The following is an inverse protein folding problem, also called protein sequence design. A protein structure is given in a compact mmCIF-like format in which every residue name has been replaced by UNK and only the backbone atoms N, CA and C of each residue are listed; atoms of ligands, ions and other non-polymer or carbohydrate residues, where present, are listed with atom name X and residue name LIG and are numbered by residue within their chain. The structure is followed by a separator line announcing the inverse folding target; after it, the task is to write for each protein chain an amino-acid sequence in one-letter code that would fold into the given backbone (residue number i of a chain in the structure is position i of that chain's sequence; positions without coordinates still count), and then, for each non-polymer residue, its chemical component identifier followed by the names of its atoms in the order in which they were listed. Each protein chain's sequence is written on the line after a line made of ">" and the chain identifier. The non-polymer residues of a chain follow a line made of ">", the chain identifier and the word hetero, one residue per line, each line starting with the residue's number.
data_IF_919972361100
#
_entry.id   IF_919972361100
#
_cell.length_a   1.000
_cell.length_b   1.000
_cell.length_c   1.000
_cell.angle_alpha   90.00
_cell.angle_beta   90.00
_cell.angle_gamma   90.00
#
_symmetry.space_group_name_H-M   'P 1'
#
loop_
_entity.id
_entity.type
_entity.pdbx_description
1 polymer ?
#
# COMPACT_ATOMS: atom_id res chain seq x y z
N UNK A 1 2.60 3.58 20.87
CA UNK A 1 1.92 2.43 21.27
C UNK A 1 2.66 1.12 21.87
N UNK A 2 4.13 1.64 21.80
CA UNK A 2 4.85 0.12 22.29
C UNK A 2 4.38 -0.54 23.21
N UNK A 3 4.11 -1.88 23.69
CA UNK A 3 4.00 -2.37 24.59
C UNK A 3 1.98 -2.68 25.46
N UNK A 4 1.54 -1.75 23.97
CA UNK A 4 -0.03 -1.81 23.89
C UNK A 4 -0.73 -2.66 23.67
N UNK A 5 -1.44 -3.74 23.60
CA UNK A 5 -2.46 -4.71 22.72
C UNK A 5 -2.43 -4.41 21.34
N UNK A 6 -2.81 -4.88 20.38
CA UNK A 6 -2.73 -4.29 19.20
C UNK A 6 -4.05 -3.72 19.17
N UNK A 7 -4.96 -4.74 19.89
CA UNK A 7 -6.47 -4.00 19.48
C UNK A 7 -7.00 -2.66 20.72
N UNK A 8 -5.67 -2.56 21.15
CA UNK A 8 -6.07 -1.41 22.00
C UNK A 8 -5.65 -0.42 21.01
N UNK A 9 -4.45 -0.48 20.64
CA UNK A 9 -3.61 0.29 19.20
C UNK A 9 -5.10 0.59 18.27
N UNK A 10 -5.73 -0.18 18.07
CA UNK A 10 -6.98 0.11 16.95
C UNK A 10 -7.96 0.70 17.38
N UNK A 11 -8.45 0.45 18.94
CA UNK A 11 -9.22 1.32 19.73
C UNK A 11 -8.79 2.56 19.63
N UNK A 12 -7.50 3.29 19.79
CA UNK A 12 -7.33 4.41 20.32
C UNK A 12 -6.81 5.02 18.77
N UNK A 13 -6.64 4.43 17.55
CA UNK A 13 -6.93 4.60 16.63
C UNK A 13 -8.11 4.69 15.81
N UNK A 14 -8.99 4.35 16.39
CA UNK A 14 -10.04 4.67 15.71
C UNK A 14 -10.99 5.77 16.07
N UNK A 15 -10.75 5.94 17.40
CA UNK A 15 -11.05 6.88 18.30
C UNK A 15 -10.68 8.49 17.69
N UNK A 16 -9.51 8.38 17.08
CA UNK A 16 -8.81 9.66 16.63
C UNK A 16 -9.54 9.65 15.29
N UNK A 17 -9.95 8.98 14.46
CA UNK A 17 -10.55 8.61 12.87
C UNK A 17 -12.21 8.84 13.45
N UNK A 18 -12.65 9.11 14.36
CA UNK A 18 -14.00 9.34 14.34
C UNK A 18 -14.32 10.54 14.86
N UNK A 19 -13.31 11.03 15.84
CA UNK A 19 -13.06 12.72 15.96
C UNK A 19 -13.01 13.63 15.24
N UNK A 20 -12.21 12.99 13.86
CA UNK A 20 -11.86 13.90 13.12
C UNK A 20 -12.94 13.61 11.38
N UNK A 21 -13.92 13.09 11.97
CA UNK A 21 -14.85 12.52 10.77
C UNK A 21 -14.04 12.06 9.22
N UNK A 22 -13.06 11.31 9.46
CA UNK A 22 -12.52 10.43 8.41
C UNK A 22 -13.22 9.42 7.75
N UNK A 23 -13.15 9.65 6.33
CA UNK A 23 -14.14 8.80 6.00
C UNK A 23 -12.84 7.78 4.93
N UNK A 24 -11.88 8.35 4.44
CA UNK A 24 -11.15 7.73 3.65
C UNK A 24 -9.63 7.38 4.01
N UNK A 25 -8.67 6.37 4.62
CA UNK A 25 -7.54 6.29 4.84
C UNK A 25 -6.54 5.69 4.20
N UNK A 26 -5.94 6.47 3.62
CA UNK A 26 -4.43 6.19 2.74
C UNK A 26 -3.16 6.11 3.33
N UNK A 27 -2.46 4.35 3.00
CA UNK A 27 -1.46 4.18 3.99
C UNK A 27 -0.47 4.08 2.29
N UNK A 28 0.78 4.96 2.41
CA UNK A 28 2.21 4.96 1.94
C UNK A 28 3.14 4.82 2.95
N UNK A 29 4.03 3.42 2.18
CA UNK A 29 4.96 2.88 2.91
C UNK A 29 4.41 3.04 3.88
N UNK A 30 3.31 1.78 4.69
CA UNK A 30 3.27 1.93 5.69
C UNK A 30 3.76 0.27 6.29
N UNK A 31 4.51 0.30 7.44
CA UNK A 31 5.50 -1.11 7.88
C UNK A 31 4.64 -1.46 8.56
N UNK A 32 3.31 -1.51 9.18
CA UNK A 32 2.82 -1.90 10.44
C UNK A 32 1.69 -2.37 9.44
N UNK A 33 1.45 -4.01 9.81
CA UNK A 33 -0.24 -4.16 9.16
C UNK A 33 -1.06 -3.53 10.16
N UNK A 34 -2.59 -2.93 10.00
CA UNK A 34 -2.99 -2.58 10.45
C UNK A 34 -4.12 -3.31 11.67
N UNK A 35 -4.50 -3.03 12.95
CA UNK A 35 -5.38 -3.73 13.48
C UNK A 35 -6.44 -4.20 12.72
N UNK A 36 -6.85 -5.38 12.93
CA UNK A 36 -8.23 -5.69 12.47
C UNK A 36 -9.27 -5.01 12.71
N UNK A 37 -9.60 -4.70 14.40
CA UNK A 37 -11.00 -3.54 14.33
C UNK A 37 -11.06 -2.41 13.40
N UNK A 38 -10.01 -2.36 13.10
CA UNK A 38 -9.78 -0.94 12.08
C UNK A 38 -10.07 -0.83 10.69
N UNK A 39 -9.34 -1.84 10.38
CA UNK A 39 -9.90 -2.68 8.84
C UNK A 39 -11.28 -2.86 9.20
N UNK A 40 -12.34 -3.55 9.72
CA UNK A 40 -13.24 -3.99 9.52
C UNK A 40 -14.41 -2.62 9.36
N UNK A 41 -13.90 -1.61 10.72
CA UNK A 41 -14.91 -0.59 10.90
C UNK A 41 -14.62 0.10 9.39
N UNK A 42 -13.60 0.00 8.78
CA UNK A 42 -13.06 0.65 7.18
C UNK A 42 -13.76 0.18 5.95
N UNK A 43 -14.45 -0.80 5.81
CA UNK A 43 -14.32 -1.63 4.69
C UNK A 43 -14.28 -0.72 3.39
N UNK A 44 -13.73 -1.35 2.50
CA UNK A 44 -13.28 -0.41 1.03
C UNK A 44 -12.82 1.28 1.26
N UNK A 45 -12.46 1.35 2.70
CA UNK A 45 -12.01 2.74 2.86
C UNK A 45 -10.64 2.94 3.11
N UNK A 46 -10.08 1.54 3.06
CA UNK A 46 -8.50 2.13 2.98
C UNK A 46 -7.27 1.50 2.34
N UNK A 47 -7.05 2.66 1.76
CA UNK A 47 -6.21 2.16 0.25
C UNK A 47 -4.89 2.26 0.76
N UNK A 48 -3.75 1.23 0.40
CA UNK A 48 -2.73 1.33 0.14
C UNK A 48 -1.89 1.41 -1.06
N UNK A 49 -0.76 1.91 -1.09
CA UNK A 49 0.17 1.61 -2.19
C UNK A 49 1.43 0.46 -1.98
N UNK A 50 1.78 -0.62 -2.78
CA UNK A 50 2.55 -1.59 -2.59
C UNK A 50 3.68 -1.37 -3.77
N UNK A 51 4.72 -1.24 -4.28
CA UNK A 51 6.04 -0.82 -5.01
C UNK A 51 5.79 -2.29 -5.71
N UNK A 52 5.22 -3.18 -6.39
CA UNK A 52 5.44 -4.07 -7.30
C UNK A 52 4.04 -4.63 -7.91
N UNK A 53 3.99 -5.37 -9.00
CA UNK A 53 3.12 -5.89 -9.51
C UNK A 53 2.01 -6.68 -8.78
N UNK A 54 0.97 -6.63 -8.09
CA UNK A 54 0.58 -7.74 -6.72
C UNK A 54 -0.23 -8.83 -8.07
N UNK A 55 0.12 -9.95 -7.32
CA UNK A 55 0.51 -10.42 -6.52
C UNK A 55 1.76 -10.83 -6.43
N UNK A 56 2.82 -10.16 -7.38
CA UNK A 56 4.30 -10.85 -7.60
C UNK A 56 4.91 -9.52 -6.23
N UNK A 57 5.63 -9.99 -5.21
CA UNK A 57 6.84 -9.58 -4.27
C UNK A 57 5.82 -8.91 -3.01
N UNK A 58 4.68 -9.63 -3.10
CA UNK A 58 3.99 -8.63 -1.84
C UNK A 58 3.68 -9.82 -0.85
N UNK A 59 2.77 -8.95 0.04
CA UNK A 59 2.58 -10.16 1.23
C UNK A 59 3.67 -9.86 2.62
N UNK A 60 3.79 -10.34 3.55
CA UNK A 60 4.57 -10.45 4.88
C UNK A 60 6.00 -10.73 4.57
N UNK A 61 6.57 -9.67 5.12
CA UNK A 61 8.49 -9.73 5.20
C UNK A 61 8.41 -8.53 3.59
N UNK A 62 7.67 -8.65 2.85
CA UNK A 62 8.12 -7.54 1.72
C UNK A 62 8.16 -6.10 1.53
N UNK A 63 8.72 -5.27 1.93
CA UNK A 63 8.68 -3.48 2.18
C UNK A 63 9.55 -3.09 1.58
N UNK A 64 9.48 -2.04 1.68
CA UNK A 64 10.99 -0.88 1.03
C UNK A 64 11.91 -1.83 0.39
N UNK A 65 12.84 -1.41 0.32
CA UNK A 65 14.24 -2.23 -0.61
C UNK A 65 13.96 -3.60 -0.79
N UNK A 66 13.50 -4.26 0.23
CA UNK A 66 13.56 -5.37 0.18
C UNK A 66 12.45 -6.36 -1.24
N UNK A 67 11.51 -5.06 -1.43
CA UNK A 67 10.78 -5.36 -2.79
C UNK A 67 11.50 -5.63 -4.06
N UNK A 68 11.91 -4.36 -4.30
CA UNK A 68 12.68 -4.07 -5.21
C UNK A 68 14.16 -5.08 -5.43
N UNK A 69 14.57 -5.08 -4.19
CA UNK A 69 15.55 -6.72 -4.27
C UNK A 69 15.30 -7.59 -4.97
N UNK A 70 14.60 -7.85 -4.07
CA UNK A 70 13.34 -9.49 -4.50
C UNK A 70 13.08 -9.00 -6.18
N UNK A 71 12.91 -8.08 -6.39
CA UNK A 71 12.26 -8.37 -8.09
C UNK A 71 13.66 -8.16 -8.76
N UNK A 72 14.76 -7.51 -8.68
CA UNK A 72 15.74 -7.80 -9.43
C UNK A 72 16.31 -9.11 -9.18
N UNK A 73 16.45 -9.76 -8.11
CA UNK A 73 16.72 -10.91 -7.78
C UNK A 73 16.37 -12.33 -8.32
N UNK A 74 15.27 -11.89 -8.70
CA UNK A 74 14.29 -13.17 -9.50
C UNK A 74 14.62 -12.37 -11.43
N UNK A 75 14.72 -11.37 -11.65
CA UNK A 75 15.27 -11.11 -12.95
C UNK A 75 13.78 -10.74 -13.42
N UNK A 76 12.88 -9.85 -12.73
CA UNK A 76 11.70 -9.81 -13.95
C UNK A 76 12.41 -8.02 -14.58
N UNK A 77 11.64 -8.44 -15.83
CA UNK A 77 11.66 -7.42 -16.72
C UNK A 77 10.68 -6.10 -16.30
N UNK A 78 9.88 -6.54 -15.62
CA UNK A 78 8.78 -5.03 -15.57
C UNK A 78 8.64 -5.27 -14.24
N UNK A 79 8.78 -4.41 -13.77
CA UNK A 79 7.76 -4.17 -12.16
C UNK A 79 6.86 -2.72 -12.46
N UNK A 80 6.58 -2.33 -10.92
CA UNK A 80 5.74 -0.97 -11.33
C UNK A 80 4.70 -1.04 -9.80
N UNK A 81 3.89 -0.45 -9.33
CA UNK A 81 3.08 -0.27 -8.03
C UNK A 81 1.85 -0.65 -8.44
N UNK A 82 1.38 -0.62 -7.29
CA UNK A 82 0.12 -1.15 -7.15
C UNK A 82 -0.41 -0.32 -5.79
N UNK A 83 -2.03 0.28 -6.20
CA UNK A 83 -2.92 0.53 -5.23
C UNK A 83 -4.32 -0.29 -5.03
N UNK A 84 -4.10 -1.02 -3.82
CA UNK A 84 -5.57 -1.83 -3.55
C UNK A 84 -6.06 -1.69 -2.23
N UNK A 85 -7.23 -1.93 -1.67
CA UNK A 85 -7.91 -1.75 -0.70
C UNK A 85 -7.28 -2.90 0.65
N UNK A 86 -7.43 -1.92 1.32
CA UNK A 86 -6.85 -2.85 2.84
C UNK A 86 -7.98 -4.00 3.26
N UNK A 87 -7.51 -5.45 3.39
CA UNK A 87 -8.10 -6.34 4.16
C UNK A 87 -7.21 -6.99 5.39
N UNK A 88 -7.71 -8.07 6.03
CA UNK A 88 -7.06 -8.63 6.74
C UNK A 88 -5.73 -9.61 6.44
N UNK A 89 -5.62 -9.60 4.93
CA UNK A 89 -4.85 -10.80 4.09
C UNK A 89 -3.42 -9.51 3.76
N UNK A 90 -1.92 -9.27 4.73
CA UNK A 90 -1.15 -8.24 3.67
C UNK A 90 -1.01 -8.62 2.17
N UNK A 91 -0.94 -7.11 2.24
CA UNK A 91 -1.11 -6.71 0.48
C UNK A 91 -2.36 -7.79 -0.01
N UNK A 92 -3.27 -8.08 0.52
CA UNK A 92 -4.22 -9.17 -0.34
C UNK A 92 -5.89 -8.58 -0.81
N UNK A 93 -6.15 -7.15 -0.64
CA UNK A 93 -7.34 -6.48 -0.75
C UNK A 93 -7.59 -6.39 -2.37
N UNK A 94 -8.76 -6.03 -3.02
CA UNK A 94 -8.84 -5.71 -4.16
C UNK A 94 -7.92 -4.77 -4.88
N UNK A 95 -7.56 -5.13 -5.97
CA UNK A 95 -6.54 -4.07 -6.52
C UNK A 95 -7.29 -2.84 -7.50
N UNK A 96 -7.08 -1.68 -7.03
CA UNK A 96 -7.58 -0.72 -7.39
C UNK A 96 -6.97 -0.16 -8.84
N UNK A 97 -6.01 -0.01 -9.27
CA UNK A 97 -4.78 0.60 -9.86
C UNK A 97 -3.72 0.32 -10.08
N UNK A 98 -2.96 -0.50 -10.95
CA UNK A 98 -1.76 -0.70 -11.61
C UNK A 98 -0.87 0.34 -12.23
N UNK A 99 0.02 0.60 -12.62
CA UNK A 99 1.53 1.04 -13.21
C UNK A 99 2.90 0.22 -13.24
N UNK A 100 3.06 -0.18 -14.28
CA UNK A 100 3.93 -0.83 -14.91
C UNK A 100 5.31 -0.06 -15.22
N UNK A 101 6.36 -0.61 -14.82
CA UNK A 101 7.56 0.28 -14.75
C UNK A 101 8.34 -0.67 -15.16
N UNK A 102 9.41 -0.48 -16.32
CA UNK A 102 10.84 -1.24 -16.90
C UNK A 102 11.61 -1.26 -15.89
N UNK A 103 12.56 -2.27 -15.71
CA UNK A 103 13.44 -2.53 -15.31
C UNK A 103 14.71 -2.41 -16.25
N UNK A 104 16.03 -1.52 -15.10
CA UNK A 104 16.86 -0.87 -16.49
C UNK A 104 18.05 -2.05 -16.15
N UNK A 105 19.14 -2.18 -17.23
CA UNK A 105 20.25 -3.04 -17.25
C UNK A 105 21.14 -1.56 -16.19
N UNK A 106 21.79 -2.99 -14.89
CA UNK A 106 22.46 -2.03 -13.79
C UNK A 106 21.86 -1.52 -12.43
N UNK A 107 20.13 -1.79 -12.54
CA UNK A 107 19.36 -1.40 -11.38
C UNK A 107 20.17 -1.59 -10.65
N UNK A 108 20.18 -0.98 -8.96
CA UNK A 108 20.50 -1.26 -7.44
C UNK A 108 18.93 -1.45 -7.05
N UNK A 109 18.58 -2.02 -5.66
CA UNK A 109 17.49 -1.57 -5.17
C UNK A 109 17.18 -0.19 -5.32
N UNK A 110 18.22 0.67 -4.93
CA UNK A 110 18.04 2.23 -4.75
C UNK A 110 17.48 2.62 -5.88
N UNK A 111 17.99 2.48 -7.26
CA UNK A 111 17.63 2.90 -8.32
C UNK A 111 16.32 2.65 -9.11
N UNK A 112 16.13 1.75 -9.11
CA UNK A 112 14.69 0.56 -8.81
C UNK A 112 13.54 1.09 -8.17
N UNK A 113 13.91 1.98 -7.09
CA UNK A 113 12.71 2.15 -5.95
C UNK A 113 12.34 3.64 -6.43
N UNK A 114 13.49 4.52 -6.51
CA UNK A 114 12.98 5.79 -6.84
C UNK A 114 12.70 5.71 -8.26
N UNK A 115 12.84 5.03 -9.11
CA UNK A 115 11.93 5.10 -10.61
C UNK A 115 10.35 4.64 -10.26
N UNK A 116 10.56 3.96 -9.83
CA UNK A 116 8.81 3.17 -9.10
C UNK A 116 8.50 4.25 -8.44
N UNK A 117 8.19 4.80 -8.02
CA UNK A 117 8.20 5.76 -6.91
C UNK A 117 7.93 6.96 -8.14
N UNK A 118 8.48 7.55 -8.73
CA UNK A 118 8.97 8.74 -9.56
C UNK A 118 7.79 8.51 -10.78
N UNK A 119 8.15 7.23 -11.24
CA UNK A 119 6.99 6.14 -12.38
C UNK A 119 5.49 6.21 -12.50
N UNK A 120 5.60 5.80 -11.17
CA UNK A 120 4.52 4.78 -10.76
C UNK A 120 3.79 5.75 -9.63
N UNK A 121 4.57 4.97 -8.35
CA UNK A 121 3.67 5.60 -7.39
C UNK A 121 3.81 6.63 -6.91
N UNK A 122 3.42 8.24 -7.12
CA UNK A 122 3.74 9.46 -7.50
C UNK A 122 2.17 9.79 -8.07
N UNK A 123 2.21 9.01 -9.65
CA UNK A 123 1.11 9.21 -10.30
C UNK A 123 0.23 8.60 -9.86
N UNK A 124 0.36 7.13 -9.17
CA UNK A 124 -1.53 5.94 -9.36
C UNK A 124 -1.82 6.43 -8.15
N UNK A 125 -1.20 7.15 -6.89
CA UNK A 125 -1.99 7.37 -5.64
C UNK A 125 -2.78 8.19 -5.94
N UNK A 126 -2.73 9.33 -6.04
CA UNK A 126 -3.93 10.68 -6.21
C UNK A 126 -4.51 9.92 -7.14
N UNK A 127 -4.51 9.73 -8.06
CA UNK A 127 -5.55 9.27 -9.17
C UNK A 127 -6.36 8.24 -8.47
N UNK A 128 -5.83 7.39 -7.85
CA UNK A 128 -6.78 6.12 -7.30
C UNK A 128 -7.35 6.62 -6.15
N UNK A 129 -6.66 8.18 -5.48
CA UNK A 129 -7.84 8.14 -4.20
C UNK A 129 -8.57 9.01 -4.67
N UNK A 130 -8.61 9.77 -6.06
CA UNK A 130 -9.75 10.79 -6.54
C UNK A 130 -10.30 9.42 -6.92
N UNK A 131 -10.77 8.44 -7.44
CA UNK A 131 -11.46 7.80 -8.06
C UNK A 131 -12.46 7.00 -6.97
N UNK A 132 -11.93 6.78 -6.00
CA UNK A 132 -12.52 5.57 -4.76
C UNK A 132 -13.20 7.07 -3.78
N UNK A 133 -12.55 8.42 -3.96
CA UNK A 133 -13.62 9.36 -2.95
C UNK A 133 -14.67 9.97 -4.02
N UNK A 134 -15.12 9.88 -5.58
CA UNK A 134 -15.83 9.99 -5.94
C UNK A 134 -16.79 8.85 -6.05
N UNK A 135 -16.09 8.06 -6.06
CA UNK A 135 -16.99 6.76 -6.11
C UNK A 135 -18.15 6.77 -4.42
N UNK A 136 -17.44 6.88 -3.50
CA UNK A 136 -17.85 7.24 -2.07
C UNK A 136 -19.16 8.28 -2.46
N UNK A 137 -19.14 8.95 -3.15
CA UNK A 137 -20.38 10.26 -3.26
C UNK A 137 -21.47 9.99 -3.24
N UNK A 138 -21.29 8.57 -4.39
CA UNK A 138 -22.63 8.12 -4.83
C UNK A 138 -23.44 7.46 -4.07
#
# INVERSE_FOLDING_TARGET
>A
HKGQPIEQYGEALLEILRQHDIQLVVLAGFLTILPENVIRAYPKRILNIHPSLIPAFCGAGFYGLKVHKAALDYGVKITGATVHYVNEIPDGGEIIAQKAVEVQPGDTPETLQRRVMEQAEWLLLPQAVEDVARAMEK
#
